data_IF_131579682137
#
_entry.id   IF_131579682137
#
_cell.length_a   1.000
_cell.length_b   1.000
_cell.length_c   1.000
_cell.angle_alpha   90.00
_cell.angle_beta   90.00
_cell.angle_gamma   90.00
#
_symmetry.space_group_name_H-M   'P 1'
#
loop_
_entity.id
_entity.type
_entity.pdbx_description
1 polymer ?
#
# COMPACT_ATOMS: atom_id res chain seq x y z
N UNK A 1 -47.63 4.76 30.27
CA UNK A 1 -48.22 3.69 30.54
C UNK A 1 -47.75 2.45 29.55
N UNK A 2 -46.88 1.89 29.33
CA UNK A 2 -45.94 0.50 30.80
C UNK A 2 -45.11 0.65 31.10
N UNK A 3 -44.48 0.35 32.29
CA UNK A 3 -43.48 0.09 33.12
C UNK A 3 -43.48 -1.39 33.11
N UNK A 4 -42.34 -2.13 32.87
CA UNK A 4 -42.03 -2.49 34.56
C UNK A 4 -40.53 -3.76 34.05
N UNK A 5 -39.39 -3.94 34.51
CA UNK A 5 -38.25 -4.56 35.15
C UNK A 5 -38.05 -5.74 33.61
N UNK A 6 -36.62 -5.79 33.67
CA UNK A 6 -35.32 -6.10 34.56
C UNK A 6 -35.18 -7.17 34.24
N UNK A 7 -33.75 -7.50 33.76
CA UNK A 7 -33.11 -7.67 35.24
C UNK A 7 -31.34 -8.45 34.51
N UNK A 8 -30.42 -7.70 35.93
CA UNK A 8 -28.97 -8.12 35.24
C UNK A 8 -28.16 -9.58 35.77
N UNK A 9 -27.77 -9.57 34.89
CA UNK A 9 -26.27 -10.74 35.47
C UNK A 9 -25.34 -11.35 34.64
N UNK A 10 -24.02 -10.69 34.80
CA UNK A 10 -22.71 -11.50 34.15
C UNK A 10 -22.67 -12.11 35.57
N UNK A 11 -21.86 -13.52 35.54
CA UNK A 11 -21.12 -14.02 35.85
C UNK A 11 -19.37 -14.37 34.77
N UNK A 12 -18.56 -14.33 35.88
CA UNK A 12 -17.28 -14.43 35.37
C UNK A 12 -16.98 -15.39 34.62
N UNK A 13 -15.76 -16.25 34.58
CA UNK A 13 -15.50 -17.48 34.05
C UNK A 13 -15.20 -18.88 34.60
N UNK A 14 -15.44 -20.16 33.84
CA UNK A 14 -14.03 -21.10 34.58
C UNK A 14 -13.02 -21.14 34.04
N UNK A 15 -11.89 -21.24 34.93
CA UNK A 15 -10.35 -21.60 34.55
C UNK A 15 -10.24 -22.97 34.85
N UNK A 16 -9.29 -23.95 34.21
CA UNK A 16 -8.57 -24.61 34.64
C UNK A 16 -7.75 -25.32 33.34
N UNK A 17 -6.90 -25.47 32.85
CA UNK A 17 -5.62 -26.01 33.54
C UNK A 17 -5.01 -27.55 33.04
N UNK A 18 -4.69 -27.45 31.27
CA UNK A 18 -4.05 -28.19 30.66
C UNK A 18 -2.88 -27.42 30.44
N UNK A 19 -1.79 -28.73 31.59
CA UNK A 19 -0.37 -28.39 31.85
C UNK A 19 0.39 -29.37 30.52
N UNK A 20 0.43 -28.54 29.46
CA UNK A 20 1.28 -29.55 28.42
C UNK A 20 2.88 -28.81 28.84
N UNK A 21 3.45 -29.54 29.66
CA UNK A 21 5.06 -29.32 29.57
C UNK A 21 5.78 -30.21 28.22
N UNK A 22 6.00 -29.50 27.41
CA UNK A 22 6.62 -30.18 26.48
C UNK A 22 8.18 -29.37 26.56
N UNK A 23 9.02 -29.40 27.11
CA UNK A 23 10.12 -29.17 27.19
C UNK A 23 10.96 -29.47 25.91
N UNK A 24 11.26 -28.89 24.61
CA UNK A 24 11.72 -28.88 23.90
C UNK A 24 12.69 -28.06 24.21
N UNK A 25 14.02 -28.32 24.04
CA UNK A 25 15.19 -27.51 24.11
C UNK A 25 15.42 -26.82 22.62
N UNK A 26 14.76 -25.45 22.75
CA UNK A 26 15.15 -24.60 21.64
C UNK A 26 16.04 -23.69 22.16
N UNK A 27 17.42 -23.87 21.53
CA UNK A 27 18.55 -23.20 21.33
C UNK A 27 18.58 -22.42 20.39
N UNK A 28 17.66 -22.62 19.68
CA UNK A 28 17.46 -21.02 18.57
C UNK A 28 16.72 -19.88 18.94
N UNK A 29 15.34 -20.29 19.93
CA UNK A 29 14.47 -19.13 20.51
C UNK A 29 15.75 -18.30 21.12
N UNK A 30 16.59 -18.04 21.80
CA UNK A 30 17.47 -17.88 22.55
C UNK A 30 17.86 -16.52 22.33
N UNK A 31 18.37 -16.18 21.18
CA UNK A 31 18.52 -15.07 20.29
C UNK A 31 17.86 -13.99 19.99
N UNK A 32 16.78 -14.44 19.48
CA UNK A 32 15.60 -13.70 19.16
C UNK A 32 15.00 -12.92 20.70
N UNK A 33 14.90 -13.72 21.47
CA UNK A 33 14.09 -12.99 22.89
C UNK A 33 15.57 -12.35 23.34
N UNK A 34 16.76 -12.56 23.38
CA UNK A 34 17.66 -11.96 23.96
C UNK A 34 18.06 -10.37 23.16
N UNK A 35 17.64 -10.47 21.84
CA UNK A 35 17.48 -9.05 21.42
C UNK A 35 16.59 -8.16 21.35
N UNK A 36 15.47 -8.75 21.80
CA UNK A 36 14.22 -7.64 22.00
C UNK A 36 14.57 -7.12 23.55
N UNK A 37 14.72 -8.38 24.30
CA UNK A 37 15.31 -7.57 25.61
C UNK A 37 16.50 -6.57 25.48
N UNK A 38 17.13 -6.88 24.78
CA UNK A 38 17.95 -5.49 24.45
C UNK A 38 17.56 -4.09 23.97
N UNK A 39 16.61 -4.54 22.84
CA UNK A 39 15.91 -3.34 22.29
C UNK A 39 14.92 -2.22 23.84
N UNK A 40 14.40 -2.97 24.66
CA UNK A 40 13.61 -2.86 25.53
C UNK A 40 14.67 -2.21 26.20
N UNK A 41 16.02 -2.28 26.67
CA UNK A 41 16.85 -1.72 27.14
C UNK A 41 17.71 -0.34 26.68
N UNK A 42 17.93 -0.63 25.83
CA UNK A 42 17.99 0.52 24.51
C UNK A 42 16.78 1.58 24.64
N UNK A 43 15.39 1.20 24.27
CA UNK A 43 14.32 2.56 24.62
C UNK A 43 13.19 2.75 25.69
N UNK A 44 14.49 3.15 26.37
CA UNK A 44 14.04 3.75 28.30
C UNK A 44 13.13 4.57 28.12
N UNK A 45 12.98 5.44 27.07
CA UNK A 45 11.72 6.42 26.60
C UNK A 45 10.39 5.73 26.29
N UNK A 46 10.23 4.31 25.89
CA UNK A 46 8.90 3.41 25.40
C UNK A 46 8.87 4.12 23.69
N UNK A 47 9.53 5.04 23.07
CA UNK A 47 9.14 5.69 22.05
C UNK A 47 8.46 4.72 20.62
N UNK A 48 9.53 3.05 21.18
CA UNK A 48 9.13 2.22 19.83
C UNK A 48 10.25 2.09 18.62
N UNK A 49 11.25 3.29 18.82
CA UNK A 49 12.34 3.13 17.96
C UNK A 49 13.79 3.70 18.68
N UNK A 50 14.58 3.19 18.15
CA UNK A 50 16.12 3.57 19.10
C UNK A 50 16.57 4.25 18.25
N UNK A 51 17.29 5.88 18.87
CA UNK A 51 18.02 6.76 18.20
C UNK A 51 19.35 6.08 18.39
N UNK A 52 20.20 7.26 17.39
CA UNK A 52 21.47 7.14 17.70
C UNK A 52 22.30 7.84 18.65
N UNK A 53 21.57 8.73 19.67
CA UNK A 53 21.50 9.31 20.78
C UNK A 53 21.32 8.04 22.09
N UNK A 54 20.00 7.60 21.72
CA UNK A 54 19.84 5.98 22.49
C UNK A 54 21.07 5.20 22.82
N UNK A 55 21.30 4.64 21.65
CA UNK A 55 22.70 3.95 21.17
C UNK A 55 23.71 4.22 21.67
N UNK A 56 24.12 5.50 22.15
CA UNK A 56 25.34 6.07 22.85
C UNK A 56 25.37 6.37 24.26
N UNK A 57 24.00 5.92 24.67
CA UNK A 57 23.96 6.31 26.07
C UNK A 57 23.92 4.64 26.65
N UNK A 58 24.34 3.74 25.98
CA UNK A 58 24.72 2.04 26.19
C UNK A 58 25.66 2.06 26.20
N UNK A 59 26.98 3.24 25.57
CA UNK A 59 28.45 2.92 25.90
C UNK A 59 28.87 2.42 27.50
N UNK A 60 28.56 3.20 28.36
CA UNK A 60 28.95 2.46 29.46
C UNK A 60 28.63 1.18 30.35
N UNK A 61 27.43 0.71 29.33
CA UNK A 61 27.18 -0.67 29.75
C UNK A 61 27.95 -2.16 28.94
N UNK A 62 28.32 -1.55 27.76
CA UNK A 62 28.78 -2.76 26.74
C UNK A 62 30.67 -1.93 26.53
N UNK A 63 31.03 -3.30 25.79
CA UNK A 63 32.62 -2.99 25.76
C UNK A 63 32.77 -2.77 24.46
N UNK A 64 32.06 -1.62 24.04
CA UNK A 64 32.01 -1.25 22.47
C UNK A 64 32.20 0.06 22.61
N UNK A 65 33.43 0.85 22.18
CA UNK A 65 33.83 1.99 21.17
C UNK A 65 32.83 2.77 20.99
N UNK A 66 32.56 4.20 20.94
CA UNK A 66 30.96 5.23 20.43
C UNK A 66 31.48 4.69 18.65
N UNK A 67 32.82 4.47 18.09
CA UNK A 67 32.87 4.61 16.29
C UNK A 67 32.64 2.91 16.20
N UNK A 68 32.81 2.10 17.00
CA UNK A 68 31.47 0.75 16.60
C UNK A 68 30.27 0.90 17.39
N UNK A 69 29.64 1.37 18.17
CA UNK A 69 28.17 1.37 17.71
C UNK A 69 27.57 2.25 16.81
N UNK A 70 28.33 2.84 16.43
CA UNK A 70 28.05 3.98 15.19
C UNK A 70 28.20 3.33 13.56
N UNK A 71 29.24 2.40 13.64
CA UNK A 71 28.76 1.51 12.45
C UNK A 71 27.52 0.51 13.02
N UNK A 72 27.80 0.21 13.87
CA UNK A 72 26.59 -0.84 14.26
C UNK A 72 25.53 -0.52 13.75
N UNK A 73 24.95 0.70 14.43
CA UNK A 73 23.31 1.58 14.25
C UNK A 73 23.86 1.83 12.52
N UNK A 74 24.51 2.30 11.82
CA UNK A 74 24.15 2.12 10.04
C UNK A 74 24.11 0.93 9.18
N UNK A 75 24.71 -0.16 10.26
CA UNK A 75 24.37 -1.33 9.29
C UNK A 75 23.39 -1.59 9.54
N UNK A 76 22.39 -1.52 10.94
CA UNK A 76 20.70 -1.74 11.59
C UNK A 76 19.65 -1.23 10.77
N UNK A 77 20.40 0.00 10.76
CA UNK A 77 19.89 1.25 10.16
C UNK A 77 19.75 1.25 8.16
N UNK A 78 18.78 0.50 8.20
CA UNK A 78 18.56 -0.28 6.05
C UNK A 78 17.99 0.81 5.86
N UNK A 79 17.16 1.52 5.67
CA UNK A 79 16.88 2.98 5.74
C UNK A 79 17.32 4.06 5.55
N UNK A 80 18.04 4.23 6.48
CA UNK A 80 19.04 4.87 6.58
C UNK A 80 18.27 6.67 7.59
N UNK A 81 16.63 6.21 7.73
CA UNK A 81 16.31 7.32 8.41
C UNK A 81 16.90 7.80 9.76
N UNK A 82 18.07 7.08 10.37
CA UNK A 82 18.51 7.55 11.79
C UNK A 82 17.80 7.48 13.18
N UNK A 83 16.60 6.37 12.74
CA UNK A 83 16.02 5.59 13.73
C UNK A 83 15.70 4.30 13.30
N UNK A 84 15.74 2.83 14.24
CA UNK A 84 16.01 1.45 14.48
C UNK A 84 14.63 1.67 15.07
N UNK A 85 13.89 0.81 14.03
CA UNK A 85 12.47 0.41 14.31
C UNK A 85 12.46 -1.42 14.89
N UNK A 86 11.88 -1.71 15.72
CA UNK A 86 12.03 -3.06 16.37
C UNK A 86 12.39 -4.18 15.07
N UNK A 87 11.72 -3.85 14.05
CA UNK A 87 12.11 -4.76 12.91
C UNK A 87 13.37 -4.84 12.52
N UNK A 88 13.82 -4.16 12.43
CA UNK A 88 15.43 -3.32 11.74
C UNK A 88 16.46 -4.19 12.89
N UNK A 89 16.30 -3.92 13.88
CA UNK A 89 17.17 -4.19 15.48
C UNK A 89 16.81 -5.66 15.23
N UNK A 90 15.97 -6.14 15.69
CA UNK A 90 15.82 -7.84 15.56
C UNK A 90 16.41 -8.74 14.27
N UNK A 91 15.95 -7.85 13.31
CA UNK A 91 16.57 -8.48 12.29
C UNK A 91 18.44 -8.46 11.85
N UNK A 92 18.89 -7.42 12.18
CA UNK A 92 20.06 -6.85 11.74
C UNK A 92 20.77 -7.21 12.98
N UNK A 93 20.35 -7.32 13.97
CA UNK A 93 20.98 -8.07 15.46
C UNK A 93 21.23 -9.37 15.49
N UNK A 94 20.01 -9.67 15.20
CA UNK A 94 20.50 -11.81 15.02
C UNK A 94 21.37 -12.07 13.61
N UNK A 95 21.46 -10.87 12.89
CA UNK A 95 22.14 -11.22 11.64
C UNK A 95 24.02 -11.08 11.79
N UNK A 96 23.56 -10.12 12.57
CA UNK A 96 24.90 -9.40 13.23
C UNK A 96 25.47 -10.35 13.90
N UNK A 97 24.92 -11.30 15.26
CA UNK A 97 25.52 -12.23 16.29
C UNK A 97 25.92 -13.48 15.34
N UNK A 98 24.66 -14.22 14.55
CA UNK A 98 25.01 -14.97 13.50
C UNK A 98 26.33 -14.81 13.15
N UNK A 99 26.78 -13.79 12.23
CA UNK A 99 28.19 -12.98 11.59
C UNK A 99 29.36 -13.54 12.36
N UNK A 100 28.94 -13.06 13.76
CA UNK A 100 29.97 -12.96 14.43
C UNK A 100 31.02 -14.17 15.37
N UNK A 101 29.64 -14.74 15.39
CA UNK A 101 29.58 -16.09 16.12
C UNK A 101 30.87 -17.31 14.68
N UNK A 102 30.76 -16.51 13.49
CA UNK A 102 31.50 -17.31 12.77
C UNK A 102 32.63 -16.52 12.40
N UNK A 103 33.17 -15.18 12.69
CA UNK A 103 34.30 -14.72 12.77
C UNK A 103 35.04 -15.11 14.19
N UNK A 104 34.73 -15.19 15.06
CA UNK A 104 34.91 -15.31 16.40
C UNK A 104 35.82 -16.91 16.69
N UNK A 105 35.48 -17.58 15.65
CA UNK A 105 35.80 -19.18 15.49
C UNK A 105 37.35 -19.35 15.16
N UNK A 106 37.50 -17.95 14.21
CA UNK A 106 38.95 -18.12 13.89
C UNK A 106 40.12 -17.52 14.72
N UNK A 107 39.85 -16.80 15.93
CA UNK A 107 40.87 -16.20 16.62
C UNK A 107 41.42 -17.36 17.83
N UNK A 108 40.98 -18.21 17.40
CA UNK A 108 41.54 -19.46 18.76
C UNK A 108 42.64 -20.61 18.47
N UNK A 109 43.05 -20.28 16.88
CA UNK A 109 43.90 -21.54 16.42
C UNK A 109 45.84 -20.00 16.47
N UNK A 110 46.06 -20.03 17.46
CA UNK A 110 47.37 -19.27 17.55
C UNK A 110 47.98 -19.56 18.59
N UNK A 111 47.96 -20.61 19.10
CA UNK A 111 49.14 -21.73 19.68
C UNK A 111 49.81 -23.02 19.66
N UNK A 112 50.66 -23.05 18.64
CA UNK A 112 51.82 -23.80 19.49
C UNK A 112 52.44 -24.74 18.18
N UNK A 113 53.65 -23.78 17.99
CA UNK A 113 54.48 -24.58 17.17
C UNK A 113 55.64 -25.80 17.53
N UNK A 114 56.03 -25.96 17.04
CA UNK A 114 56.70 -27.33 17.04
C UNK A 114 57.37 -28.91 17.60
N UNK A 115 56.76 -29.71 16.93
CA UNK A 115 57.47 -30.93 16.77
C UNK A 115 57.68 -31.00 15.84
N UNK A 116 58.86 -31.72 15.30
CA UNK A 116 59.01 -32.35 14.10
C UNK A 116 58.99 -34.02 13.98
N UNK A 117 58.44 -34.66 13.21
CA UNK A 117 59.45 -35.36 12.52
C UNK A 117 58.96 -36.27 10.95
N UNK A 118 59.93 -36.62 10.27
CA UNK A 118 59.83 -36.45 8.69
C UNK A 118 59.42 -37.60 7.95
N UNK A 119 58.62 -37.03 7.13
CA UNK A 119 57.83 -38.17 5.73
C UNK A 119 58.02 -37.73 5.08
N UNK A 120 59.30 -38.29 3.94
CA UNK A 120 58.85 -38.10 2.35
C UNK A 120 58.48 -39.14 1.79
N UNK A 121 57.74 -39.14 1.01
CA UNK A 121 56.94 -39.75 0.08
C UNK A 121 56.07 -38.84 -1.16
N UNK A 122 56.60 -38.45 -2.50
CA UNK A 122 57.26 -39.14 -3.37
C UNK A 122 55.27 -38.53 -4.30
N UNK A 123 55.97 -37.63 -5.13
CA UNK A 123 55.18 -36.65 -6.43
C UNK A 123 54.46 -37.56 -7.08
N UNK A 124 53.70 -37.90 -7.02
CA UNK A 124 52.42 -38.34 -8.17
C UNK A 124 51.51 -37.92 -8.29
N UNK A 125 51.70 -37.11 -9.76
CA UNK A 125 50.55 -37.18 -11.11
C UNK A 125 49.02 -36.68 -10.94
N UNK A 126 48.31 -36.28 -11.13
CA UNK A 126 47.30 -35.55 -11.13
C UNK A 126 46.19 -36.48 -11.63
N UNK A 127 45.26 -37.14 -10.46
CA UNK A 127 44.04 -37.54 -10.57
C UNK A 127 42.80 -37.10 -10.00
N UNK A 128 42.96 -35.77 -9.36
CA UNK A 128 41.47 -34.78 -8.64
C UNK A 128 40.84 -34.84 -10.14
N UNK A 129 41.25 -34.42 -11.61
CA UNK A 129 40.53 -33.81 -12.12
C UNK A 129 39.52 -34.41 -13.00
N UNK A 130 39.99 -35.88 -12.82
CA UNK A 130 38.92 -36.60 -13.50
C UNK A 130 37.86 -37.35 -12.36
N UNK A 131 37.94 -36.93 -11.32
CA UNK A 131 37.25 -36.81 -9.85
C UNK A 131 35.89 -36.19 -9.92
N UNK A 132 36.64 -34.97 -9.93
CA UNK A 132 35.98 -33.57 -10.15
C UNK A 132 34.49 -32.89 -11.34
N UNK A 133 35.10 -33.99 -12.66
CA UNK A 133 34.25 -33.69 -13.45
C UNK A 133 33.21 -35.18 -13.43
N UNK A 134 33.21 -36.27 -13.06
CA UNK A 134 32.32 -37.48 -12.79
C UNK A 134 31.60 -36.86 -12.01
N UNK A 135 31.56 -36.37 -10.94
CA UNK A 135 30.63 -35.59 -9.98
C UNK A 135 29.78 -34.41 -10.53
N UNK A 136 30.77 -33.38 -10.84
CA UNK A 136 29.71 -32.54 -11.57
C UNK A 136 29.20 -32.89 -12.91
N UNK A 137 28.98 -33.83 -13.70
CA UNK A 137 28.35 -34.72 -14.71
C UNK A 137 27.61 -35.60 -14.10
N UNK A 138 27.47 -36.05 -12.77
CA UNK A 138 26.27 -36.76 -12.15
C UNK A 138 25.29 -35.26 -11.57
N UNK A 139 25.85 -34.69 -11.06
CA UNK A 139 25.15 -32.95 -10.88
C UNK A 139 24.23 -32.90 -11.45
N UNK A 140 24.99 -32.34 -12.77
CA UNK A 140 24.36 -32.06 -13.98
C UNK A 140 23.08 -32.96 -14.69
N UNK A 141 23.29 -34.28 -14.60
CA UNK A 141 22.43 -35.19 -15.04
C UNK A 141 21.16 -35.35 -13.73
N UNK A 142 21.68 -35.26 -12.54
CA UNK A 142 20.29 -35.15 -11.71
C UNK A 142 19.61 -33.87 -11.81
N UNK A 143 20.06 -32.82 -12.20
CA UNK A 143 19.50 -31.59 -12.03
C UNK A 143 19.97 -30.73 -10.84
N UNK A 144 20.77 -31.20 -10.45
CA UNK A 144 21.06 -30.97 -9.04
C UNK A 144 21.27 -29.14 -8.76
N UNK A 145 22.23 -28.87 -9.89
CA UNK A 145 22.67 -27.39 -10.28
C UNK A 145 21.40 -26.19 -9.69
N UNK A 146 20.23 -26.64 -9.65
CA UNK A 146 19.56 -25.57 -9.60
C UNK A 146 18.83 -25.61 -8.80
N UNK A 147 19.14 -26.36 -7.43
CA UNK A 147 18.41 -26.77 -6.41
C UNK A 147 19.60 -26.94 -5.61
N UNK A 148 20.79 -27.26 -5.37
CA UNK A 148 21.64 -27.11 -4.07
C UNK A 148 22.68 -25.71 -3.74
N UNK A 149 22.45 -24.96 -3.13
CA UNK A 149 23.45 -23.59 -3.09
C UNK A 149 25.02 -24.47 -2.55
N UNK A 150 25.24 -25.90 -1.64
CA UNK A 150 26.37 -25.81 -1.55
C UNK A 150 26.43 -27.47 -1.76
N UNK A 151 27.06 -28.13 -2.75
CA UNK A 151 27.49 -29.51 -3.43
C UNK A 151 28.43 -30.18 -2.24
N UNK A 152 29.10 -29.54 -1.17
CA UNK A 152 30.82 -29.96 -0.92
C UNK A 152 30.80 -30.74 0.22
N UNK A 153 29.23 -31.40 0.60
CA UNK A 153 29.00 -32.23 1.37
C UNK A 153 28.87 -33.95 1.05
N UNK A 154 27.85 -33.39 0.01
CA UNK A 154 27.01 -34.35 -1.04
C UNK A 154 28.68 -34.82 -2.09
N UNK A 155 29.02 -34.20 -1.95
CA UNK A 155 30.64 -34.53 -3.32
C UNK A 155 31.76 -34.85 -2.09
N UNK A 156 31.91 -34.30 -0.89
CA UNK A 156 32.96 -35.69 -0.08
C UNK A 156 32.32 -36.67 0.51
N UNK A 157 31.19 -37.05 0.31
CA UNK A 157 30.81 -38.03 0.75
C UNK A 157 30.45 -39.21 -0.22
N UNK A 158 30.47 -38.56 -1.72
CA UNK A 158 30.26 -39.24 -2.88
C UNK A 158 31.93 -40.04 -3.10
N UNK A 159 32.71 -38.71 -2.89
CA UNK A 159 34.01 -39.36 -2.96
C UNK A 159 34.80 -40.26 -1.43
N UNK A 160 34.50 -40.16 -0.77
CA UNK A 160 34.30 -40.95 0.42
C UNK A 160 33.85 -42.23 0.07
N UNK A 161 33.21 -42.49 -0.58
CA UNK A 161 32.54 -43.98 -0.62
C UNK A 161 32.85 -44.61 -1.63
N UNK A 162 33.08 -43.96 -3.03
CA UNK A 162 34.29 -44.67 -3.82
C UNK A 162 35.24 -44.91 -3.17
N UNK A 163 36.14 -44.42 -2.33
CA UNK A 163 37.11 -44.85 -1.91
C UNK A 163 37.39 -45.68 -0.75
N UNK A 164 36.38 -45.69 -0.04
CA UNK A 164 36.55 -46.96 1.11
C UNK A 164 35.07 -48.07 0.92
N UNK A 165 33.98 -47.94 0.02
CA UNK A 165 33.25 -48.68 0.03
C UNK A 165 32.30 -48.43 -1.53
N UNK A 166 33.28 -49.10 -2.31
CA UNK A 166 32.58 -49.24 -3.68
C UNK A 166 31.25 -49.92 -4.21
N UNK A 167 30.73 -50.37 -3.49
CA UNK A 167 29.60 -51.91 -3.79
C UNK A 167 28.47 -50.83 -3.02
N UNK A 168 28.68 -49.58 -1.69
CA UNK A 168 27.98 -49.08 -1.79
C UNK A 168 27.43 -47.83 -2.44
N UNK A 169 28.32 -47.18 -3.25
CA UNK A 169 28.47 -45.95 -4.50
C UNK A 169 27.21 -45.68 -5.56
N UNK A 170 26.93 -47.45 -6.07
CA UNK A 170 25.34 -47.36 -6.90
C UNK A 170 24.28 -47.28 -5.93
N UNK A 171 24.06 -47.10 -4.37
CA UNK A 171 22.94 -47.22 -3.83
C UNK A 171 22.75 -45.82 -3.09
N UNK A 172 24.02 -44.91 -3.35
CA UNK A 172 24.05 -43.57 -3.02
C UNK A 172 23.44 -43.01 -4.22
N UNK A 173 24.27 -43.70 -5.61
CA UNK A 173 23.61 -42.20 -6.50
C UNK A 173 22.19 -42.76 -6.88
N UNK A 174 21.62 -43.75 -6.73
CA UNK A 174 20.34 -44.51 -6.88
C UNK A 174 19.56 -43.33 -5.94
N UNK A 175 19.97 -42.92 -5.01
CA UNK A 175 19.48 -42.06 -3.87
C UNK A 175 19.11 -40.72 -3.91
N UNK A 176 20.22 -40.23 -4.63
CA UNK A 176 20.50 -39.12 -5.14
C UNK A 176 19.96 -38.92 -6.00
N UNK A 177 19.65 -39.72 -7.16
CA UNK A 177 17.99 -39.65 -8.68
C UNK A 177 16.96 -39.41 -7.94
N UNK A 178 16.72 -40.20 -6.97
CA UNK A 178 15.35 -40.22 -6.38
C UNK A 178 15.08 -39.12 -5.82
N UNK A 179 15.97 -38.79 -4.54
CA UNK A 179 15.91 -37.45 -4.02
C UNK A 179 15.64 -36.40 -4.90
N UNK A 180 16.49 -36.03 -5.73
CA UNK A 180 16.59 -34.78 -6.61
C UNK A 180 15.42 -34.79 -7.90
N UNK A 181 15.35 -36.22 -7.68
CA UNK A 181 13.75 -36.20 -9.30
C UNK A 181 12.28 -35.65 -8.11
N UNK A 182 11.99 -36.02 -6.96
CA UNK A 182 10.99 -35.55 -5.97
C UNK A 182 11.49 -34.13 -5.83
N UNK A 183 12.59 -33.39 -5.47
CA UNK A 183 12.60 -32.04 -5.29
C UNK A 183 12.68 -31.25 -6.90
N UNK A 184 12.77 -31.84 -7.97
CA UNK A 184 12.84 -31.14 -8.99
C UNK A 184 10.98 -31.55 -9.16
N UNK A 185 10.18 -32.07 -8.62
CA UNK A 185 8.70 -32.23 -8.76
C UNK A 185 8.35 -31.34 -8.25
N UNK A 186 8.47 -31.49 -7.02
CA UNK A 186 8.43 -30.56 -5.64
C UNK A 186 8.08 -29.05 -6.18
N UNK A 187 9.67 -28.98 -7.25
CA UNK A 187 9.85 -27.41 -7.45
C UNK A 187 8.79 -26.91 -9.01
N UNK A 188 9.05 -28.06 -9.60
CA UNK A 188 7.90 -27.89 -10.83
C UNK A 188 6.69 -27.76 -10.38
N UNK A 189 5.67 -28.41 -8.99
CA UNK A 189 4.58 -28.16 -8.79
C UNK A 189 4.69 -27.07 -8.34
N UNK A 190 5.83 -26.10 -7.25
CA UNK A 190 5.67 -24.64 -6.90
C UNK A 190 5.74 -23.67 -7.31
N UNK A 191 6.18 -23.86 -8.80
CA UNK A 191 6.19 -22.95 -9.77
C UNK A 191 5.16 -22.87 -10.71
N UNK A 192 4.37 -24.10 -11.05
CA UNK A 192 3.20 -23.88 -11.52
C UNK A 192 2.27 -23.53 -11.15
N UNK A 193 1.99 -23.75 -9.39
CA UNK A 193 1.11 -23.11 -8.71
C UNK A 193 1.56 -21.43 -8.12
N UNK A 194 2.65 -21.10 -8.63
CA UNK A 194 2.97 -19.86 -8.71
C UNK A 194 2.43 -19.08 -9.58
N UNK A 195 2.93 -19.79 -11.40
CA UNK A 195 2.22 -18.76 -12.29
C UNK A 195 0.80 -19.24 -12.40
N UNK A 196 0.10 -20.02 -11.76
CA UNK A 196 -1.64 -19.77 -11.87
C UNK A 196 -2.13 -18.84 -10.73
N UNK A 197 -1.30 -18.42 -9.53
CA UNK A 197 -1.57 -17.60 -9.03
C UNK A 197 -1.24 -16.30 -9.30
N UNK A 198 0.22 -15.66 -10.02
CA UNK A 198 0.58 -14.65 -10.71
C UNK A 198 -0.37 -14.70 -11.46
N UNK A 199 -1.23 -15.34 -12.38
CA UNK A 199 -2.17 -15.42 -13.68
C UNK A 199 -3.56 -14.99 -12.64
N UNK A 200 -3.82 -15.55 -11.32
CA UNK A 200 -5.28 -15.32 -10.96
C UNK A 200 -5.00 -13.73 -10.22
N UNK A 201 -3.73 -13.39 -9.91
CA UNK A 201 -3.94 -11.70 -9.70
C UNK A 201 -3.89 -11.02 -10.75
N UNK A 202 -3.01 -11.12 -11.99
CA UNK A 202 -3.45 -10.34 -13.24
C UNK A 202 -4.85 -10.12 -13.12
N UNK A 203 -5.35 -11.40 -13.49
CA UNK A 203 -7.40 -11.10 -13.93
C UNK A 203 -7.65 -10.29 -12.98
N UNK A 204 -7.71 -11.04 -11.79
CA UNK A 204 -7.87 -9.76 -10.52
C UNK A 204 -7.56 -7.92 -10.64
N UNK A 205 -6.30 -7.63 -11.13
CA UNK A 205 -6.11 -6.51 -11.59
C UNK A 205 -6.64 -5.72 -12.35
N UNK A 206 -6.95 -6.68 -13.42
CA UNK A 206 -7.68 -5.91 -14.88
C UNK A 206 -9.36 -6.21 -14.67
N UNK A 207 -9.80 -7.30 -13.43
CA UNK A 207 -11.46 -6.85 -13.74
C UNK A 207 -11.77 -5.59 -12.72
N UNK A 208 -10.33 -5.20 -11.92
CA UNK A 208 -10.70 -4.04 -11.03
C UNK A 208 -10.71 -2.67 -12.01
N UNK A 209 -9.57 -2.66 -12.67
CA UNK A 209 -9.07 -1.65 -13.63
C UNK A 209 -10.08 -1.25 -14.44
N UNK A 210 -10.76 -2.28 -15.00
CA UNK A 210 -12.01 -2.56 -15.85
C UNK A 210 -13.09 -1.93 -15.23
N UNK A 211 -13.34 -2.10 -13.83
CA UNK A 211 -14.67 -1.70 -13.50
C UNK A 211 -14.38 0.13 -12.67
N UNK A 212 -13.20 0.49 -12.62
CA UNK A 212 -12.95 1.54 -12.15
C UNK A 212 -13.33 2.54 -13.14
N UNK A 213 -12.30 2.11 -14.13
CA UNK A 213 -12.51 2.93 -15.84
C UNK A 213 -14.15 3.10 -16.44
N UNK A 214 -15.12 1.88 -15.95
CA UNK A 214 -16.43 1.87 -16.29
C UNK A 214 -17.16 2.89 -15.15
N UNK A 215 -16.49 2.85 -14.06
CA UNK A 215 -16.94 3.96 -13.10
C UNK A 215 -16.95 5.26 -13.38
N UNK A 216 -15.24 5.74 -13.65
CA UNK A 216 -15.42 6.89 -14.11
C UNK A 216 -16.07 7.28 -15.36
N UNK A 217 -15.93 6.20 -16.22
CA UNK A 217 -16.84 6.70 -17.31
C UNK A 217 -18.55 7.31 -17.02
N UNK A 218 -19.11 6.53 -16.46
CA UNK A 218 -20.56 7.01 -16.07
C UNK A 218 -20.62 8.13 -15.25
N UNK A 219 -19.45 8.42 -14.37
CA UNK A 219 -19.48 9.40 -13.44
C UNK A 219 -19.27 10.77 -14.46
N UNK A 220 -17.88 10.47 -15.67
CA UNK A 220 -18.11 11.75 -16.74
C UNK A 220 -19.35 12.07 -17.35
N UNK A 221 -19.91 10.95 -17.84
CA UNK A 221 -21.26 11.11 -18.38
C UNK A 221 -22.26 11.62 -17.80
N UNK A 222 -22.71 11.31 -16.66
CA UNK A 222 -23.77 12.09 -15.69
C UNK A 222 -23.07 13.39 -15.49
N UNK A 223 -21.82 13.38 -15.24
CA UNK A 223 -21.39 15.40 -15.05
C UNK A 223 -21.85 15.85 -16.52
N UNK A 224 -21.51 15.18 -17.28
CA UNK A 224 -21.41 16.42 -18.64
C UNK A 224 -23.16 16.29 -19.02
N UNK A 225 -23.76 14.97 -18.66
CA UNK A 225 -25.57 15.21 -18.47
C UNK A 225 -26.13 16.25 -17.96
N UNK A 226 -26.04 16.50 -16.45
CA UNK A 226 -26.26 17.52 -15.49
C UNK A 226 -25.61 18.96 -16.28
N UNK A 227 -24.47 19.06 -16.42
CA UNK A 227 -23.43 20.03 -17.06
C UNK A 227 -24.91 20.74 -18.18
N UNK A 228 -25.38 20.13 -19.12
CA UNK A 228 -25.79 20.42 -20.32
C UNK A 228 -27.32 20.41 -19.84
N UNK A 229 -27.75 20.20 -19.01
CA UNK A 229 -29.19 20.21 -18.53
C UNK A 229 -29.19 21.41 -17.77
N UNK A 230 -28.27 21.65 -16.93
CA UNK A 230 -28.03 22.81 -16.16
C UNK A 230 -27.86 24.20 -17.36
N UNK A 231 -27.03 24.52 -18.71
CA UNK A 231 -27.06 25.60 -19.20
C UNK A 231 -27.90 25.92 -20.38
N UNK A 232 -29.02 24.57 -20.48
CA UNK A 232 -30.26 24.73 -21.08
C UNK A 232 -31.22 25.43 -20.35
N UNK A 233 -31.21 25.49 -19.09
CA UNK A 233 -31.97 25.77 -18.22
C UNK A 233 -31.45 27.72 -17.94
N UNK A 234 -30.53 27.91 -17.87
CA UNK A 234 -29.76 28.45 -18.16
C UNK A 234 -29.95 29.65 -19.25
N UNK A 235 -30.01 28.81 -20.57
CA UNK A 235 -30.14 29.62 -21.20
C UNK A 235 -32.16 30.15 -22.06
N UNK A 236 -33.00 29.04 -21.12
CA UNK A 236 -34.30 29.50 -21.17
C UNK A 236 -34.66 30.60 -19.96
N UNK A 237 -34.00 30.36 -18.88
CA UNK A 237 -34.53 31.39 -17.99
C UNK A 237 -34.15 33.40 -18.46
N UNK A 238 -32.65 33.10 -19.44
CA UNK A 238 -32.42 34.92 -20.34
C UNK A 238 -33.14 34.57 -21.26
N UNK A 239 -33.78 33.53 -22.24
CA UNK A 239 -34.53 34.15 -23.32
C UNK A 239 -36.22 34.35 -22.38
N UNK A 240 -36.58 33.46 -21.46
CA UNK A 240 -38.27 34.34 -20.71
C UNK A 240 -37.79 35.42 -20.49
N UNK A 241 -36.67 36.07 -19.59
CA UNK A 241 -35.70 37.25 -19.18
C UNK A 241 -36.10 38.29 -20.02
N UNK A 242 -35.37 38.21 -21.77
CA UNK A 242 -35.42 39.10 -22.44
C UNK A 242 -36.98 39.02 -22.76
N UNK A 243 -37.60 38.62 -23.15
CA UNK A 243 -39.12 38.52 -23.55
C UNK A 243 -40.04 39.40 -22.75
N UNK A 244 -39.88 39.07 -21.25
CA UNK A 244 -40.50 39.85 -20.76
C UNK A 244 -39.84 41.20 -20.33
N UNK A 245 -38.88 41.58 -20.60
CA UNK A 245 -38.26 42.71 -20.74
C UNK A 245 -38.82 43.88 -21.82
N UNK A 246 -39.09 42.78 -23.32
CA UNK A 246 -39.24 42.95 -24.51
C UNK A 246 -40.86 43.54 -24.17
N UNK A 247 -41.55 42.69 -23.22
CA UNK A 247 -43.16 42.98 -23.24
C UNK A 247 -43.28 44.26 -22.40
N UNK A 248 -42.61 44.25 -20.91
CA UNK A 248 -42.63 45.70 -20.65
C UNK A 248 -42.00 46.97 -20.84
N UNK A 249 -41.37 46.92 -22.14
CA UNK A 249 -41.22 48.21 -22.74
C UNK A 249 -41.84 48.29 -23.63
N UNK A 250 -42.43 47.40 -24.23
CA UNK A 250 -43.70 47.52 -25.34
C UNK A 250 -44.70 48.18 -24.53
N UNK A 251 -45.31 47.65 -23.73
CA UNK A 251 -46.12 48.26 -22.70
C UNK A 251 -46.16 49.55 -21.97
N UNK A 252 -45.15 49.50 -21.63
CA UNK A 252 -44.18 51.43 -21.16
C UNK A 252 -44.57 52.14 -22.65
N UNK A 253 -44.36 51.64 -23.33
CA UNK A 253 -44.38 52.24 -24.92
C UNK A 253 -46.55 52.97 -25.53
N UNK A 254 -47.00 52.18 -25.08
CA UNK A 254 -48.53 51.73 -25.39
C UNK A 254 -49.08 52.71 -23.89
N UNK A 255 -48.74 52.32 -22.89
CA UNK A 255 -49.73 53.10 -21.83
C UNK A 255 -49.15 54.56 -21.81
N UNK A 256 -47.74 54.53 -22.30
CA UNK A 256 -47.42 56.53 -22.72
C UNK A 256 -48.19 57.02 -23.95
N UNK A 257 -48.19 55.96 -24.84
CA UNK A 257 -49.75 57.06 -26.47
C UNK A 257 -50.77 56.73 -25.71
N UNK A 258 -51.66 56.10 -25.08
CA UNK A 258 -52.83 56.13 -24.27
C UNK A 258 -53.06 57.19 -23.47
N UNK A 259 -51.64 57.27 -22.88
CA UNK A 259 -52.24 58.68 -21.79
C UNK A 259 -52.11 60.11 -22.97
N UNK A 260 -51.39 60.32 -23.46
CA UNK A 260 -51.00 61.15 -24.51
C UNK A 260 -52.59 61.67 -25.32
N UNK A 261 -53.25 60.11 -25.77
CA UNK A 261 -54.31 60.21 -26.39
C UNK A 261 -55.77 60.78 -25.25
N UNK A 262 -55.64 59.97 -24.18
CA UNK A 262 -56.42 60.45 -22.84
C UNK A 262 -56.37 62.21 -22.92
N UNK A 263 -55.28 62.77 -22.84
CA UNK A 263 -54.75 64.11 -22.56
C UNK A 263 -55.56 64.86 -23.80
N UNK A 264 -55.19 64.21 -25.27
CA UNK A 264 -55.93 64.74 -26.01
C UNK A 264 -57.57 65.10 -26.05
N UNK A 265 -57.79 63.69 -25.77
CA UNK A 265 -59.56 63.80 -25.97
C UNK A 265 -59.96 64.36 -24.85
N UNK A 266 -59.52 64.48 -23.30
CA UNK A 266 -59.84 65.59 -22.21
C UNK A 266 -59.79 66.73 -23.10
N UNK A 267 -58.91 67.01 -23.66
CA UNK A 267 -58.84 68.77 -24.21
C UNK A 267 -59.75 68.99 -25.05
N UNK A 268 -59.75 68.03 -25.78
CA UNK A 268 -61.17 68.38 -27.18
C UNK A 268 -62.46 68.52 -26.64
N UNK A 269 -62.87 67.95 -25.45
CA UNK A 269 -63.83 67.48 -24.97
C UNK A 269 -63.97 68.93 -24.04
N UNK A 270 -63.48 69.27 -23.28
CA UNK A 270 -63.10 70.51 -22.59
C UNK A 270 -63.48 71.58 -23.20
N UNK A 271 -62.96 72.01 -24.82
CA UNK A 271 -63.24 72.88 -25.68
C UNK A 271 -64.64 72.19 -25.96
N UNK A 272 -65.10 71.31 -26.39
CA UNK A 272 -66.49 70.95 -26.96
C UNK A 272 -67.65 71.20 -25.85
N UNK A 273 -66.93 71.48 -24.57
CA UNK A 273 -68.20 71.64 -22.99
C UNK A 273 -68.02 73.67 -23.27
N UNK A 274 -67.25 73.96 -23.76
CA UNK A 274 -66.80 75.43 -23.55
C UNK A 274 -67.94 75.93 -24.50
N UNK A 275 -67.58 75.60 -25.83
CA UNK A 275 -68.37 75.80 -27.13
C UNK A 275 -69.71 75.50 -26.99
N UNK A 276 -70.31 74.58 -26.45
CA UNK A 276 -71.78 74.29 -26.03
C UNK A 276 -72.42 75.12 -24.64
N UNK A 277 -71.56 75.42 -23.81
CA UNK A 277 -71.76 76.35 -22.79
C UNK A 277 -72.49 78.18 -23.52
N UNK A 278 -71.27 78.52 -24.48
CA UNK A 278 -71.72 79.79 -25.46
C UNK A 278 -72.62 79.73 -26.17
N UNK A 279 -73.29 78.54 -26.92
CA UNK A 279 -74.09 77.96 -27.47
C UNK A 279 -75.51 78.18 -26.74
N UNK A 280 -75.17 77.61 -25.82
CA UNK A 280 -76.65 78.01 -24.62
C UNK A 280 -76.39 79.18 -23.66
N UNK A 281 -76.22 79.94 -23.46
CA UNK A 281 -75.79 81.49 -23.08
C UNK A 281 -76.41 81.97 -24.11
N UNK A 282 -75.82 82.04 -25.55
CA UNK A 282 -76.86 82.97 -26.75
C UNK A 282 -77.92 82.77 -27.03
N UNK A 283 -78.57 81.11 -26.81
CA UNK A 283 -79.81 80.30 -27.26
C UNK A 283 -80.91 81.13 -25.83
N UNK A 284 -80.11 81.30 -24.36
CA UNK A 284 -80.72 81.96 -23.12
C UNK A 284 -81.13 83.36 -23.70
N UNK A 285 -80.41 84.47 -23.81
CA UNK A 285 -80.43 85.45 -24.00
C UNK A 285 -82.02 85.98 -25.19
N UNK A 286 -81.79 84.99 -26.38
CA UNK A 286 -82.46 85.03 -27.97
C UNK A 286 -83.67 84.66 -27.24
N UNK A 287 -84.20 84.01 -26.61
CA UNK A 287 -85.35 83.37 -26.04
C UNK A 287 -85.73 84.48 -24.97
N UNK A 288 -84.80 85.09 -24.33
CA UNK A 288 -85.77 86.57 -23.22
C UNK A 288 -85.39 87.43 -24.51
N UNK A 289 -85.04 87.78 -25.39
CA UNK A 289 -85.68 88.87 -26.52
C UNK A 289 -86.34 88.46 -27.50
N UNK A 290 -87.37 87.49 -27.13
CA UNK A 290 -88.68 86.54 -28.04
C UNK A 290 -89.63 87.23 -26.92
N UNK A 291 -89.72 86.96 -25.44
CA UNK A 291 -90.75 87.12 -24.47
C UNK A 291 -90.89 88.83 -24.30
N UNK A 292 -89.92 89.49 -24.69
CA UNK A 292 -90.39 91.12 -24.35
C UNK A 292 -91.03 91.57 -25.68
#
# INVERSE_FOLDING_TARGET
MDRIQGDCASPAPPGNAERSMTGEQDSGLSVLGKAHEFFQICDVEGKGFITRQDMQRLHPELPLSLEELEKVFVTLDADGNGSLTPKEFTTGFSQFLLGQIALNNEMMQQSEGETACPLKCKETVSDDEDEEFQFSNLMNRLGAEKVLDDENDVKQLWLQLRKDEPHLLSNFEEFLVRIFSQLQEADNEKNKLECALKKKIAAYDEEIQHLYEEMEQQIKKEKEQFLLKLEQQCTELLSGKEETKAENTKLKLTNKELLRDLERTSHELSQAQQQLQVLQEEASKLQEEKEM
#
